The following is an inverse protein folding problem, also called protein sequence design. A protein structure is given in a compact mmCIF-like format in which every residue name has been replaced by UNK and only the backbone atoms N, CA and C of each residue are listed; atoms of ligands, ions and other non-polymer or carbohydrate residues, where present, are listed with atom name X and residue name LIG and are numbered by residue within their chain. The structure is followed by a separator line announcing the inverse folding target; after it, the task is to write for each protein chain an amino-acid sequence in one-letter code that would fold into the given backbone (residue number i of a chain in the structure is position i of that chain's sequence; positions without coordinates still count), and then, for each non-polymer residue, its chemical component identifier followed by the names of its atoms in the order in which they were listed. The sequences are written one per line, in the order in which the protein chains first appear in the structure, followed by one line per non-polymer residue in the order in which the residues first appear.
data_IF_068832099909
#
_entry.id   IF_068832099909
#
_cell.length_a   1.000
_cell.length_b   1.000
_cell.length_c   1.000
_cell.angle_alpha   90.00
_cell.angle_beta   90.00
_cell.angle_gamma   90.00
#
_symmetry.space_group_name_H-M   'P 1'
#
loop_
_entity.id
_entity.type
_entity.pdbx_description
1 polymer ?
#
# COMPACT_ATOMS: atom_id res chain seq x y z
N UNK A 1 43.91 32.10 -1.07
CA UNK A 1 42.55 31.96 -0.40
C UNK A 1 41.24 32.02 -1.43
N UNK A 2 40.88 32.91 -2.73
CA UNK A 2 40.56 32.96 -2.93
C UNK A 2 39.74 31.41 -4.25
N UNK A 3 40.87 30.49 -4.66
CA UNK A 3 40.52 29.20 -4.50
C UNK A 3 40.15 27.78 -3.61
N UNK A 4 40.66 28.14 -2.45
CA UNK A 4 40.27 27.67 -1.34
C UNK A 4 38.81 27.87 -0.78
N UNK A 5 38.15 28.93 -0.68
CA UNK A 5 36.85 29.12 -1.00
C UNK A 5 35.99 28.73 -2.13
N UNK A 6 36.38 28.46 -3.35
CA UNK A 6 35.70 27.40 -4.10
C UNK A 6 35.65 26.34 -4.16
N UNK A 7 37.10 25.69 -4.06
CA UNK A 7 37.24 24.24 -3.82
C UNK A 7 35.91 23.61 -2.70
N UNK A 8 35.73 24.51 -1.49
CA UNK A 8 35.44 24.01 -0.62
C UNK A 8 33.46 23.96 -1.29
N UNK A 9 33.32 25.13 -1.76
CA UNK A 9 31.97 25.78 -2.47
C UNK A 9 31.35 24.28 -3.20
N UNK A 10 32.74 23.72 -4.12
CA UNK A 10 32.49 22.64 -4.72
C UNK A 10 32.09 21.37 -4.55
N UNK A 11 32.70 21.17 -3.27
CA UNK A 11 32.53 19.86 -2.58
C UNK A 11 31.29 19.85 -1.56
N UNK A 12 30.85 20.86 -1.58
CA UNK A 12 29.60 21.20 -0.66
C UNK A 12 28.67 21.00 -2.12
N UNK A 13 28.63 21.39 -3.05
CA UNK A 13 27.42 21.39 -4.37
C UNK A 13 27.44 19.95 -4.33
N UNK A 14 28.45 18.98 -4.54
CA UNK A 14 28.63 17.96 -4.88
C UNK A 14 27.79 17.10 -3.75
N UNK A 15 28.21 17.10 -2.67
CA UNK A 15 27.55 16.09 -1.58
C UNK A 15 26.22 16.77 -1.39
N UNK A 16 25.79 17.86 -1.57
CA UNK A 16 24.28 18.04 -1.79
C UNK A 16 23.92 16.84 -2.75
N UNK A 17 23.98 17.31 -3.75
CA UNK A 17 23.68 16.22 -4.81
C UNK A 17 23.71 15.08 -4.95
N UNK A 18 24.35 14.04 -4.20
CA UNK A 18 24.51 12.61 -3.72
C UNK A 18 23.67 12.37 -2.49
N UNK A 19 23.09 13.49 -1.63
CA UNK A 19 22.20 13.36 -0.57
C UNK A 19 21.06 13.15 -1.42
N UNK A 20 20.49 14.20 -2.15
CA UNK A 20 19.11 14.22 -3.03
C UNK A 20 18.77 12.70 -3.21
N UNK A 21 19.27 11.31 -3.62
CA UNK A 21 18.95 10.44 -4.21
C UNK A 21 19.18 9.42 -3.28
N UNK A 22 19.13 9.79 -2.03
CA UNK A 22 18.94 8.45 -1.30
C UNK A 22 17.36 8.49 -0.48
N UNK A 23 16.85 9.80 -0.59
CA UNK A 23 15.72 10.22 0.06
C UNK A 23 14.36 9.81 -0.81
N UNK A 24 14.85 9.21 -1.97
CA UNK A 24 13.88 9.01 -3.20
C UNK A 24 13.63 7.70 -3.01
N UNK A 25 14.27 6.70 -2.79
CA UNK A 25 13.76 5.39 -2.72
C UNK A 25 12.78 4.56 -0.98
N UNK A 26 11.56 5.90 -0.94
CA UNK A 26 10.65 5.62 -0.16
C UNK A 26 9.85 4.48 -0.79
N UNK A 27 9.52 3.37 0.08
CA UNK A 27 8.68 2.77 -0.02
C UNK A 27 7.10 3.25 0.04
N UNK A 28 6.39 3.81 -0.57
CA UNK A 28 5.22 4.35 -0.26
C UNK A 28 3.97 3.25 0.42
N UNK A 29 3.26 3.59 1.10
CA UNK A 29 2.97 2.87 1.72
C UNK A 29 1.73 2.09 0.71
N UNK A 30 2.14 0.52 0.81
CA UNK A 30 1.28 -0.08 0.06
C UNK A 30 -0.23 -0.35 0.05
N UNK A 31 -1.01 0.49 -0.51
CA UNK A 31 -2.19 0.66 0.30
C UNK A 31 -3.60 -0.61 -0.41
N UNK A 32 -3.46 -1.13 0.15
CA UNK A 32 -4.51 -2.72 0.13
C UNK A 32 -5.87 -2.13 -0.11
N UNK A 33 -6.08 -2.01 -1.11
CA UNK A 33 -7.95 -1.90 -1.22
C UNK A 33 -8.61 -2.69 -2.25
N UNK A 34 -7.99 -4.12 -2.02
CA UNK A 34 -8.40 -5.24 -2.55
C UNK A 34 -8.15 -6.42 -1.60
N UNK A 35 -8.96 -7.57 -1.48
CA UNK A 35 -8.86 -8.47 -0.37
C UNK A 35 -7.76 -9.61 -1.27
N UNK A 36 -8.55 -9.72 -2.76
CA UNK A 36 -7.63 -10.84 -3.44
C UNK A 36 -6.27 -10.03 -4.01
N UNK A 37 -5.82 -9.34 -3.76
CA UNK A 37 -4.79 -8.31 -3.62
C UNK A 37 -4.18 -8.35 -2.53
N UNK A 38 -4.55 -8.21 -1.26
CA UNK A 38 -4.39 -8.45 -0.06
C UNK A 38 -3.74 -10.46 -0.30
N UNK A 39 -4.38 -11.00 -0.43
CA UNK A 39 -3.83 -12.43 -0.25
C UNK A 39 -3.35 -13.16 -1.63
N UNK A 40 -2.74 -11.88 -2.51
CA UNK A 40 -1.56 -12.47 -3.28
C UNK A 40 -0.38 -11.36 -2.89
N UNK A 41 -0.19 -10.64 -1.50
CA UNK A 41 0.97 -10.18 -1.48
C UNK A 41 0.84 -8.78 -1.83
N UNK A 42 0.39 -8.38 -2.88
CA UNK A 42 0.01 -7.20 -4.10
C UNK A 42 0.86 -7.59 -5.15
N UNK A 43 1.30 -8.61 -5.24
CA UNK A 43 1.41 -9.01 -6.88
C UNK A 43 0.11 -9.25 -7.85
N UNK A 44 -0.81 -8.51 -7.63
CA UNK A 44 -2.45 -7.97 -8.20
C UNK A 44 -2.40 -7.48 -9.76
N UNK A 45 -2.11 -6.43 -10.12
CA UNK A 45 -1.65 -5.55 -10.69
C UNK A 45 -1.82 -6.47 -12.20
N UNK A 46 -1.23 -7.42 -12.22
CA UNK A 46 -1.33 -8.24 -14.34
C UNK A 46 -2.52 -8.80 -14.02
N UNK A 47 -3.28 -9.18 -13.01
CA UNK A 47 -4.55 -10.10 -13.03
C UNK A 47 -5.66 -9.45 -12.70
N UNK A 48 -5.77 -8.03 -12.21
CA UNK A 48 -6.55 -7.31 -12.12
C UNK A 48 -7.56 -7.18 -12.93
N UNK A 49 -9.07 -8.31 -12.88
CA UNK A 49 -10.12 -8.32 -14.27
C UNK A 49 -11.06 -8.34 -13.18
N UNK A 50 -11.41 -7.76 -12.07
CA UNK A 50 -12.36 -7.45 -10.89
C UNK A 50 -12.60 -5.74 -10.61
N UNK A 51 -13.57 -5.45 -9.55
CA UNK A 51 -13.93 -4.58 -8.97
C UNK A 51 -12.61 -3.66 -8.30
N UNK A 52 -11.71 -4.61 -8.10
CA UNK A 52 -10.06 -4.05 -7.41
C UNK A 52 -9.39 -3.69 -8.92
N UNK A 53 -9.97 -3.28 -9.83
CA UNK A 53 -9.04 -3.54 -11.33
C UNK A 53 -9.12 -1.76 -11.39
N UNK A 54 -9.87 -0.91 -11.06
CA UNK A 54 -10.16 0.54 -10.94
C UNK A 54 -8.79 1.00 -9.90
N UNK A 55 -8.33 0.57 -8.92
CA UNK A 55 -7.16 0.89 -8.14
C UNK A 55 -5.99 0.38 -8.33
N UNK A 56 -5.57 -0.61 -9.14
CA UNK A 56 -4.80 -1.74 -9.49
C UNK A 56 -4.08 -1.47 -10.57
N UNK A 57 -5.24 -1.81 -11.64
CA UNK A 57 -4.67 -1.91 -13.44
C UNK A 57 -6.18 -1.53 -14.32
N UNK A 58 -6.60 -0.06 -14.25
CA UNK A 58 -7.60 0.12 -14.99
C UNK A 58 -8.20 -0.73 -16.29
N UNK A 59 -6.97 -0.80 -17.11
CA UNK A 59 -6.92 -1.27 -18.49
C UNK A 59 -7.85 -2.79 -17.95
N UNK A 60 -7.63 -3.37 -17.08
CA UNK A 60 -7.88 -4.96 -16.30
C UNK A 60 -10.29 -4.84 -16.69
N UNK A 61 -10.04 -3.52 -16.46
CA UNK A 61 -11.50 -3.04 -16.77
C UNK A 61 -12.33 -3.55 -18.12
N UNK A 62 -11.57 -3.79 -18.81
CA UNK A 62 -12.22 -4.01 -20.61
C UNK A 62 -11.50 -5.45 -20.41
N UNK A 63 -11.07 -6.36 -19.57
CA UNK A 63 -10.91 -7.68 -19.57
C UNK A 63 -11.96 -8.29 -19.00
N UNK A 64 -12.82 -7.51 -17.99
CA UNK A 64 -13.63 -8.49 -17.12
C UNK A 64 -14.89 -8.90 -17.75
N UNK A 65 -14.90 -10.05 -17.48
CA UNK A 65 -15.58 -11.43 -18.90
C UNK A 65 -16.91 -11.26 -17.93
N UNK A 66 -17.38 -10.62 -16.74
CA UNK A 66 -18.47 -10.62 -16.23
C UNK A 66 -18.86 -8.82 -16.05
N UNK A 67 -20.30 -8.93 -15.77
CA UNK A 67 -20.52 -8.03 -15.18
C UNK A 67 -20.25 -8.11 -13.54
N UNK A 68 -19.81 -7.70 -12.43
CA UNK A 68 -19.21 -8.20 -11.20
C UNK A 68 -19.43 -6.78 -10.41
N UNK A 69 -20.03 -7.23 -9.10
CA UNK A 69 -20.06 -5.96 -7.93
C UNK A 69 -19.77 -6.29 -6.46
N UNK A 70 -19.09 -5.97 -6.04
CA UNK A 70 -18.45 -6.14 -4.52
C UNK A 70 -19.85 -5.82 -3.41
N UNK A 71 -20.09 -6.21 -2.68
CA UNK A 71 -21.37 -5.68 -1.64
C UNK A 71 -19.93 -5.42 -0.39
N UNK A 72 -19.39 -6.61 0.05
CA UNK A 72 -18.71 -6.84 1.17
C UNK A 72 -17.15 -7.51 1.17
N UNK A 73 -16.54 -6.98 1.35
CA UNK A 73 -15.18 -7.02 1.90
C UNK A 73 -14.78 -7.18 3.36
N UNK A 74 -14.73 -8.74 3.46
CA UNK A 74 -14.26 -8.53 4.63
C UNK A 74 -12.66 -9.29 4.90
N UNK A 75 -11.94 -8.16 5.49
CA UNK A 75 -10.89 -8.45 6.17
C UNK A 75 -10.60 -8.96 7.85
N UNK A 76 -9.31 -9.89 7.87
CA UNK A 76 -9.23 -10.15 8.99
C UNK A 76 -7.60 -10.50 9.39
N UNK A 77 -7.13 -9.72 9.86
CA UNK A 77 -5.65 -9.54 10.69
C UNK A 77 -5.56 -10.18 11.56
N UNK A 78 -4.22 -11.39 11.74
CA UNK A 78 -4.46 -12.32 12.95
C UNK A 78 -3.32 -11.27 13.59
N UNK A 79 -3.56 -10.44 14.85
CA UNK A 79 -2.97 -9.64 15.73
C UNK A 79 -3.98 -9.24 16.75
N UNK A 80 -3.93 -7.90 17.63
CA UNK A 80 -4.45 -7.37 18.76
C UNK A 80 -6.11 -7.22 18.48
N UNK A 81 -6.44 -7.06 16.37
CA UNK A 81 -8.01 -6.66 16.07
C UNK A 81 -8.42 -8.05 16.23
N UNK A 82 -7.56 -9.18 15.84
CA UNK A 82 -8.96 -10.41 15.80
C UNK A 82 -9.03 -10.82 17.53
N UNK A 83 -8.40 -10.67 18.39
CA UNK A 83 -8.37 -10.22 19.72
C UNK A 83 -9.26 -9.66 20.28
N UNK A 84 -9.55 -8.12 20.16
CA UNK A 84 -10.59 -6.95 20.02
C UNK A 84 -12.26 -7.65 19.29
N UNK A 85 -12.06 -8.18 18.09
CA UNK A 85 -13.51 -8.63 18.11
C UNK A 85 -13.39 -9.99 18.24
N UNK A 86 -12.65 -10.88 19.03
CA UNK A 86 -12.97 -11.92 20.06
C UNK A 86 -13.78 -11.33 21.33
N UNK A 87 -12.83 -10.42 21.82
CA UNK A 87 -13.77 -9.73 22.86
C UNK A 87 -14.77 -9.31 22.71
N UNK A 88 -15.07 -8.41 21.79
CA UNK A 88 -16.31 -7.92 21.77
C UNK A 88 -17.53 -8.90 21.17
N UNK A 89 -17.21 -9.99 20.78
CA UNK A 89 -18.43 -11.01 20.83
C UNK A 89 -18.24 -11.22 21.90
N UNK A 90 -17.74 -11.70 22.74
CA UNK A 90 -17.80 -12.44 23.91
C UNK A 90 -18.61 -11.82 24.87
N UNK A 91 -18.35 -10.49 24.70
CA UNK A 91 -18.44 -9.39 25.66
C UNK A 91 -20.25 -8.76 25.34
N UNK A 92 -20.66 -9.00 24.24
CA UNK A 92 -22.10 -8.83 23.50
C UNK A 92 -22.90 -10.31 23.26
N UNK A 93 -22.23 -11.29 23.61
CA UNK A 93 -22.84 -12.59 22.89
C UNK A 93 -24.30 -12.88 23.55
N UNK A 94 -24.87 -12.03 24.52
CA UNK A 94 -25.80 -12.12 25.29
C UNK A 94 -27.19 -11.53 25.07
N UNK A 95 -26.38 -10.05 24.04
CA UNK A 95 -27.56 -9.19 23.94
C UNK A 95 -27.58 -9.87 22.03
N UNK A 96 -26.96 -10.46 21.64
CA UNK A 96 -27.06 -11.32 20.27
C UNK A 96 -28.21 -12.60 20.50
N UNK A 97 -28.97 -13.24 21.75
CA UNK A 97 -29.72 -14.48 21.96
C UNK A 97 -31.07 -13.39 21.53
#
# INVERSE_FOLDING_TARGET
MKYIKIKTITIFCLACFFTSRICAAREEAFMIRDLRSLGMGGAYTAVADDAGAFFYNPAGVAAAEKTQMTLLQIGLTIGDDLKEAYNWYKDNQDDLE
#
